data_IF_658995155317
#
_entry.id   IF_658995155317
#
_cell.length_a   1.000
_cell.length_b   1.000
_cell.length_c   1.000
_cell.angle_alpha   90.00
_cell.angle_beta   90.00
_cell.angle_gamma   90.00
#
_symmetry.space_group_name_H-M   'P 1'
#
loop_
_entity.id
_entity.type
_entity.pdbx_description
1 polymer ?
#
# COMPACT_ATOMS: atom_id res chain seq x y z
N UNK A 1 6.72 13.99 -11.53
CA UNK A 1 6.00 13.88 -9.90
C UNK A 1 4.17 13.67 -10.43
N UNK A 2 4.33 12.38 -10.07
CA UNK A 2 2.67 12.23 -10.23
C UNK A 2 1.88 12.85 -8.73
N UNK A 3 1.29 13.32 -9.60
CA UNK A 3 0.35 14.36 -8.55
C UNK A 3 -0.94 13.64 -7.40
N UNK A 4 -1.60 12.92 -6.72
CA UNK A 4 -1.90 12.06 -6.06
C UNK A 4 -2.81 12.77 -4.84
N UNK A 5 -3.79 12.27 -4.21
CA UNK A 5 -4.59 12.41 -3.03
C UNK A 5 -3.62 12.32 -2.17
N UNK A 6 -2.26 11.33 -1.98
CA UNK A 6 -1.41 11.17 -1.20
C UNK A 6 -0.55 12.13 -0.37
N UNK A 7 -0.51 13.04 -1.43
CA UNK A 7 0.09 14.03 -0.58
C UNK A 7 -0.35 15.16 -0.49
N UNK A 8 -1.58 15.36 -0.37
CA UNK A 8 -2.25 16.12 1.20
C UNK A 8 -1.94 15.60 2.50
N UNK A 9 -1.29 14.16 2.76
CA UNK A 9 -1.25 13.39 3.34
C UNK A 9 0.17 13.14 4.47
N UNK A 10 0.09 13.44 5.45
CA UNK A 10 1.57 12.72 6.40
C UNK A 10 1.75 11.14 5.91
N UNK A 11 3.58 11.34 5.78
CA UNK A 11 3.42 9.57 5.97
C UNK A 11 3.35 9.00 7.09
N UNK A 12 2.49 7.77 6.96
CA UNK A 12 2.50 7.16 8.26
C UNK A 12 3.48 6.86 9.25
N UNK A 13 4.11 6.81 10.39
CA UNK A 13 5.06 5.50 11.26
C UNK A 13 5.41 4.23 10.35
N UNK A 14 4.33 3.94 9.95
CA UNK A 14 4.72 2.29 9.22
C UNK A 14 5.30 2.34 7.92
N UNK A 15 4.78 3.27 7.01
CA UNK A 15 5.14 3.68 5.85
C UNK A 15 6.78 4.08 5.78
N UNK A 16 6.85 5.01 6.99
CA UNK A 16 8.08 5.53 7.30
C UNK A 16 9.24 4.59 7.29
N UNK A 17 8.85 3.37 8.49
CA UNK A 17 9.87 2.36 8.95
C UNK A 17 9.98 1.16 7.17
N UNK A 18 8.93 1.08 6.42
CA UNK A 18 9.56 0.61 5.29
C UNK A 18 10.06 1.46 4.02
N UNK A 19 10.09 2.43 3.97
CA UNK A 19 10.33 3.14 3.17
C UNK A 19 9.76 3.93 1.57
N UNK A 20 8.40 3.56 2.34
CA UNK A 20 7.34 3.84 1.52
C UNK A 20 7.77 5.05 0.57
N UNK A 21 7.74 4.82 -0.52
CA UNK A 21 7.37 6.27 -2.01
C UNK A 21 6.51 5.92 -2.62
N UNK A 22 5.49 6.47 -3.30
CA UNK A 22 4.65 6.25 -4.71
C UNK A 22 5.72 6.83 -5.85
N UNK A 23 5.97 5.78 -6.58
CA UNK A 23 6.52 5.71 -8.08
C UNK A 23 5.62 5.90 -9.12
N UNK A 24 4.44 5.26 -9.24
CA UNK A 24 3.61 6.03 -10.41
C UNK A 24 2.00 5.54 -9.98
N UNK A 25 1.47 6.13 -10.13
CA UNK A 25 0.04 5.72 -10.14
C UNK A 25 -1.22 5.83 -11.79
N UNK A 26 -1.96 5.37 -11.52
CA UNK A 26 -3.42 5.42 -12.64
C UNK A 26 -4.45 5.66 -11.99
N UNK A 27 -4.69 5.93 -11.25
CA UNK A 27 -6.28 5.79 -10.72
C UNK A 27 -7.27 5.40 -11.18
N UNK A 28 -7.48 5.75 -12.71
CA UNK A 28 -8.57 5.67 -13.34
C UNK A 28 -8.58 4.34 -13.78
N UNK A 29 -7.24 3.41 -13.64
CA UNK A 29 -6.93 1.72 -14.13
C UNK A 29 -6.84 0.92 -12.48
N UNK A 30 -7.40 1.66 -11.57
CA UNK A 30 -7.01 1.02 -10.16
C UNK A 30 -5.26 0.53 -9.71
N UNK A 31 -4.29 1.52 -10.34
CA UNK A 31 -3.25 1.20 -10.17
C UNK A 31 -1.80 1.78 -9.51
N UNK A 32 -1.53 1.02 -8.77
CA UNK A 32 -0.31 1.88 -8.07
C UNK A 32 1.09 1.44 -8.31
N UNK A 33 2.50 1.95 -8.23
CA UNK A 33 3.50 1.26 -8.15
C UNK A 33 4.28 2.14 -6.79
N UNK A 34 4.81 1.29 -5.97
CA UNK A 34 5.32 1.65 -4.68
C UNK A 34 6.83 1.28 -4.64
N UNK A 35 7.23 2.20 -4.00
CA UNK A 35 8.90 1.67 -3.66
C UNK A 35 9.21 1.40 -2.09
N UNK A 36 10.11 0.26 -1.65
CA UNK A 36 10.26 0.29 0.04
C UNK A 36 12.24 0.33 0.03
N UNK A 37 12.22 0.46 1.59
CA UNK A 37 13.25 -0.09 1.62
C UNK A 37 13.75 -1.50 2.28
N UNK A 38 14.57 -2.25 1.21
CA UNK A 38 14.72 -3.85 2.18
C UNK A 38 16.08 -3.58 3.03
N UNK A 39 15.93 -3.24 4.37
CA UNK A 39 16.58 -3.15 4.93
C UNK A 39 17.14 -3.94 6.05
N UNK A 40 18.49 -4.15 5.87
CA UNK A 40 19.33 -5.14 6.57
C UNK A 40 18.56 -5.74 7.98
N UNK A 41 18.26 -5.03 8.84
CA UNK A 41 17.47 -4.90 9.75
C UNK A 41 16.11 -5.81 9.95
N UNK A 42 15.59 -5.74 8.93
CA UNK A 42 14.22 -6.88 8.29
C UNK A 42 14.64 -8.56 7.98
N UNK A 43 15.84 -8.42 7.95
CA UNK A 43 16.00 -9.64 7.74
C UNK A 43 15.92 -11.33 8.88
N UNK A 44 15.97 -11.84 7.91
CA UNK A 44 15.28 -13.53 9.08
C UNK A 44 17.19 -14.27 9.64
N UNK A 45 17.74 -15.71 10.14
CA UNK A 45 18.72 -15.46 10.44
C UNK A 45 19.53 -16.07 9.05
N UNK A 46 18.77 -16.37 7.93
CA UNK A 46 19.51 -16.93 6.71
C UNK A 46 20.00 -15.52 5.93
N UNK A 47 19.67 -14.16 6.05
CA UNK A 47 20.19 -13.16 5.62
C UNK A 47 19.08 -12.61 4.51
N UNK A 48 18.37 -13.05 4.95
CA UNK A 48 16.74 -12.70 3.66
C UNK A 48 15.52 -11.91 4.10
N UNK A 49 14.58 -11.39 3.78
CA UNK A 49 14.18 -10.24 4.16
C UNK A 49 12.95 -11.44 5.06
N UNK A 50 12.57 -10.80 6.10
CA UNK A 50 11.31 -12.03 7.12
C UNK A 50 10.26 -11.60 6.27
N UNK A 51 9.68 -12.83 5.94
CA UNK A 51 8.06 -12.95 5.21
C UNK A 51 7.19 -12.22 5.63
N UNK A 52 7.28 -11.81 6.82
CA UNK A 52 5.95 -10.82 7.57
C UNK A 52 6.12 -9.44 7.10
N UNK A 53 7.78 -9.03 7.07
CA UNK A 53 7.92 -7.53 6.73
C UNK A 53 7.60 -7.79 4.82
N UNK A 54 7.83 -8.78 4.16
CA UNK A 54 7.64 -8.98 2.71
C UNK A 54 6.09 -8.44 2.61
N UNK A 55 4.95 -9.44 3.70
CA UNK A 55 3.55 -9.44 3.62
C UNK A 55 2.92 -7.45 4.33
N UNK A 56 3.40 -6.98 4.97
CA UNK A 56 3.52 -5.63 5.17
C UNK A 56 3.97 -5.08 4.47
N UNK A 57 4.76 -4.46 3.26
CA UNK A 57 4.71 -3.85 2.50
C UNK A 57 3.94 -4.29 1.31
N UNK A 58 3.29 -5.68 0.91
CA UNK A 58 2.07 -5.68 0.05
C UNK A 58 1.17 -5.18 0.73
N UNK A 59 0.74 -5.35 1.82
CA UNK A 59 -0.20 -4.57 2.79
C UNK A 59 -0.42 -3.21 2.30
N UNK A 60 0.40 -2.83 2.62
CA UNK A 60 0.75 -1.18 2.38
C UNK A 60 1.14 -0.69 1.17
N UNK A 61 0.79 -1.48 0.03
CA UNK A 61 0.75 -1.46 -1.14
C UNK A 61 -0.70 -1.25 -2.06
N UNK A 62 -1.29 -2.27 -1.60
CA UNK A 62 -2.73 -2.43 -1.66
C UNK A 62 -3.87 -1.69 -1.01
N UNK A 63 -3.77 -1.23 0.42
CA UNK A 63 -4.71 -0.50 0.75
C UNK A 63 -4.76 0.92 0.30
N UNK A 64 -3.31 1.54 0.22
CA UNK A 64 -3.12 2.84 -0.64
C UNK A 64 -3.84 3.08 -1.92
N UNK A 65 -4.07 1.99 -2.78
CA UNK A 65 -4.22 1.73 -4.02
C UNK A 65 -5.66 1.96 -4.33
N UNK A 66 -6.57 1.66 -2.81
CA UNK A 66 -8.14 2.15 -3.19
C UNK A 66 -8.15 3.50 -2.56
N UNK A 67 -7.27 3.67 -1.89
CA UNK A 67 -7.63 5.21 -1.60
C UNK A 67 -7.10 6.15 -2.38
N UNK A 68 -6.05 6.42 -3.64
CA UNK A 68 -5.90 6.82 -4.61
C UNK A 68 -7.14 6.29 -5.87
N UNK A 69 -6.92 5.17 -5.97
CA UNK A 69 -9.00 4.52 -6.94
C UNK A 69 -10.02 5.64 -6.40
N UNK A 70 -10.21 5.99 -5.10
CA UNK A 70 -11.40 6.42 -4.62
C UNK A 70 -11.10 7.80 -4.93
N UNK A 71 -10.20 8.55 -5.12
CA UNK A 71 -10.03 10.13 -5.09
C UNK A 71 -9.76 10.53 -3.49
N UNK A 72 -9.24 9.66 -2.86
CA UNK A 72 -9.61 10.27 -1.07
C UNK A 72 -10.60 9.54 -0.53
N UNK A 73 -12.16 9.10 -0.90
CA UNK A 73 -12.71 8.88 -0.10
C UNK A 73 -13.26 7.80 0.62
N UNK A 74 -12.10 6.57 0.28
CA UNK A 74 -12.17 5.41 0.79
C UNK A 74 -10.39 5.19 2.14
N UNK A 75 -10.70 5.13 2.75
CA UNK A 75 -9.88 4.23 3.78
C UNK A 75 -10.17 2.40 3.49
N UNK A 76 -9.21 1.50 4.39
CA UNK A 76 -9.35 0.20 3.88
C UNK A 76 -8.93 -0.16 5.23
N UNK A 77 -9.65 -1.37 5.92
CA UNK A 77 -9.31 -2.07 6.82
C UNK A 77 -8.62 -3.68 6.53
N UNK A 78 -7.83 -4.29 6.16
CA UNK A 78 -7.83 -5.27 5.89
C UNK A 78 -8.76 -6.59 6.89
N UNK A 79 -9.26 -7.23 5.76
CA UNK A 79 -9.88 -8.49 6.39
C UNK A 79 -9.02 -9.65 6.54
N UNK A 80 -8.68 -9.96 5.46
CA UNK A 80 -7.34 -11.17 5.05
C UNK A 80 -6.68 -10.48 4.03
N UNK A 81 -5.66 -11.23 4.21
CA UNK A 81 -4.30 -10.96 3.40
C UNK A 81 -3.84 -12.11 3.06
N UNK A 82 -3.76 -12.71 1.78
CA UNK A 82 -2.89 -14.10 1.08
C UNK A 82 -1.55 -13.43 0.61
N UNK A 83 -0.27 -14.26 0.75
CA UNK A 83 0.81 -13.84 0.12
C UNK A 83 1.05 -15.13 0.22
N UNK A 84 1.75 -15.24 -1.17
CA UNK A 84 2.48 -16.76 -1.22
C UNK A 84 4.00 -15.76 -1.80
N UNK A 85 5.26 -16.54 -1.18
CA UNK A 85 6.41 -16.14 -0.90
C UNK A 85 7.02 -16.98 -2.50
N UNK A 86 7.77 -16.32 -3.27
CA UNK A 86 7.64 -17.52 -4.76
C UNK A 86 9.82 -17.21 -4.72
N UNK A 87 10.07 -16.00 -4.07
CA UNK A 87 11.55 -16.34 -3.93
C UNK A 87 12.36 -15.42 -3.02
N UNK A 88 13.42 -15.89 -2.30
CA UNK A 88 13.82 -14.91 -1.31
C UNK A 88 14.20 -13.30 -2.16
N UNK A 89 14.33 -13.17 -0.71
CA UNK A 89 14.20 -11.09 -0.60
C UNK A 89 15.72 -11.06 -0.17
N UNK A 90 16.44 -10.35 -1.07
CA UNK A 90 17.95 -9.84 -0.27
C UNK A 90 17.59 -8.41 -0.05
N UNK A 91 18.35 -8.03 0.90
CA UNK A 91 18.33 -6.50 0.98
C UNK A 91 18.60 -5.81 -0.05
N UNK A 92 17.87 -4.66 0.14
CA UNK A 92 17.89 -4.00 -1.42
C UNK A 92 16.89 -3.20 -1.41
N UNK A 93 16.85 -2.09 -2.78
CA UNK A 93 15.31 -1.50 -3.06
C UNK A 93 14.59 -2.83 -3.66
N UNK A 94 13.20 -2.35 -2.88
CA UNK A 94 12.13 -3.23 -3.65
C UNK A 94 10.79 -2.33 -4.05
N UNK A 95 10.04 -2.90 -4.85
CA UNK A 95 9.09 -2.56 -5.50
C UNK A 95 8.18 -3.09 -5.26
N UNK A 96 6.47 -2.65 -4.90
CA UNK A 96 5.57 -3.22 -5.04
C UNK A 96 4.43 -2.59 -6.22
N UNK A 97 4.19 -3.34 -7.07
CA UNK A 97 2.72 -2.94 -7.86
C UNK A 97 1.11 -3.36 -7.50
N UNK A 98 0.35 -3.04 -7.41
CA UNK A 98 -1.17 -3.06 -6.08
C UNK A 98 -1.90 -2.58 -7.50
N UNK A 99 -3.25 -3.97 -7.53
CA UNK A 99 -4.13 -3.42 -8.57
C UNK A 99 -5.20 -3.67 -7.69
N UNK A 100 -6.26 -2.51 -7.68
CA UNK A 100 -7.77 -2.72 -7.31
C UNK A 100 -8.56 -3.62 -8.45
N UNK A 101 -9.01 -4.65 -8.15
CA UNK A 101 -9.84 -5.84 -8.75
C UNK A 101 -11.08 -5.45 -8.67
N UNK A 102 -11.77 -5.04 -7.63
CA UNK A 102 -12.92 -4.34 -7.06
C UNK A 102 -13.57 -3.44 -6.13
N UNK A 103 -14.23 -2.76 -6.27
CA UNK A 103 -14.57 -1.49 -5.22
C UNK A 103 -16.38 -1.70 -4.95
N UNK A 104 -16.11 -2.64 -3.96
CA UNK A 104 -18.20 -2.84 -3.64
C UNK A 104 -18.76 -1.88 -3.04
N UNK A 105 -19.72 -1.99 -2.28
CA UNK A 105 -20.11 -1.43 -1.41
C UNK A 105 -19.89 -0.87 -0.11
N UNK A 106 -19.13 -2.45 0.47
CA UNK A 106 -18.30 -2.47 1.80
C UNK A 106 -17.21 -2.95 2.24
N UNK A 107 -16.90 -3.65 1.04
CA UNK A 107 -15.62 -4.10 0.54
C UNK A 107 -14.86 -3.75 -0.32
N UNK A 108 -13.94 -4.26 -0.39
CA UNK A 108 -12.67 -4.08 -1.69
C UNK A 108 -11.86 -5.44 -1.71
N UNK A 109 -11.39 -5.72 -2.99
CA UNK A 109 -10.80 -6.74 -3.81
C UNK A 109 -9.16 -6.27 -4.47
N UNK A 110 -8.22 -6.63 -4.03
CA UNK A 110 -7.04 -5.63 -4.15
C UNK A 110 -6.16 -7.30 -4.34
N UNK A 111 -5.23 -7.16 -5.30
CA UNK A 111 -3.78 -8.14 -5.63
C UNK A 111 -2.66 -7.07 -5.93
N UNK A 112 -1.38 -7.81 -5.56
CA UNK A 112 -0.35 -7.31 -5.63
C UNK A 112 0.76 -7.92 -6.10
N UNK A 113 2.03 -7.45 -6.41
CA UNK A 113 3.12 -8.51 -6.49
C UNK A 113 4.52 -7.21 -5.78
N UNK A 114 4.91 -8.27 -5.42
CA UNK A 114 6.28 -7.16 -4.99
C UNK A 114 7.86 -8.25 -5.51
N UNK A 115 8.53 -6.85 -6.34
CA UNK A 115 9.58 -7.28 -7.17
C UNK A 115 10.76 -6.57 -6.45
N UNK A 116 11.80 -7.39 -7.12
CA UNK A 116 13.55 -6.86 -6.57
C UNK A 116 13.82 -6.19 -7.41
N UNK A 117 14.88 -5.35 -7.61
CA UNK A 117 15.65 -4.70 -8.07
C UNK A 117 15.97 -5.41 -9.92
N UNK A 118 16.43 -6.35 -9.74
CA UNK A 118 16.56 -7.25 -10.99
C UNK A 118 15.09 -7.37 -11.66
N UNK A 119 13.96 -7.13 -10.98
CA UNK A 119 12.92 -7.73 -11.72
C UNK A 119 12.25 -9.51 -11.16
N UNK A 120 13.16 -9.88 -10.68
CA UNK A 120 12.32 -11.57 -9.92
C UNK A 120 11.23 -10.70 -9.19
N UNK A 121 10.13 -11.76 -9.44
CA UNK A 121 8.90 -11.24 -8.62
C UNK A 121 9.18 -12.56 -7.35
N UNK A 122 8.88 -11.10 -5.72
CA UNK A 122 9.49 -11.96 -5.07
C UNK A 122 8.29 -12.49 -4.14
N UNK A 123 6.99 -12.29 -4.12
CA UNK A 123 5.91 -12.42 -3.62
C UNK A 123 4.61 -11.82 -4.22
N UNK A 124 3.74 -12.56 -4.04
CA UNK A 124 2.05 -12.00 -4.94
C UNK A 124 1.36 -11.92 -3.75
N UNK A 125 -0.02 -11.78 -3.69
CA UNK A 125 -0.63 -11.30 -2.64
C UNK A 125 -1.73 -10.99 -3.41
N UNK A 126 -3.32 -11.55 -2.24
CA UNK A 126 -4.62 -10.94 -2.97
C UNK A 126 -4.95 -10.26 -1.31
N UNK A 127 -5.85 -9.64 -1.14
CA UNK A 127 -6.30 -8.89 0.04
C UNK A 127 -7.61 -8.80 -0.30
N UNK A 128 -8.72 -9.06 0.65
CA UNK A 128 -9.50 -8.49 0.97
C UNK A 128 -9.94 -7.17 2.29
N UNK A 129 -10.56 -6.22 1.83
CA UNK A 129 -10.30 -5.33 2.90
C UNK A 129 -11.75 -4.46 2.87
N UNK A 130 -12.49 -4.12 4.15
CA UNK A 130 -13.13 -3.37 4.61
C UNK A 130 -13.12 -1.82 4.40
N UNK A 131 -14.12 -0.79 3.13
CA UNK A 131 -14.70 0.19 3.05
C UNK A 131 -14.52 0.89 4.39
N UNK A 132 -13.56 2.31 5.02
CA UNK A 132 -14.61 2.85 5.80
C UNK A 132 -14.19 4.24 5.23
N UNK A 133 -15.45 4.92 5.26
CA UNK A 133 -15.39 6.95 4.59
C UNK A 133 -14.24 7.32 5.25
N UNK A 134 -13.07 7.41 4.46
CA UNK A 134 -11.82 8.24 5.22
C UNK A 134 -11.98 9.30 5.86
N UNK A 135 -12.90 10.40 5.87
CA UNK A 135 -12.88 11.72 6.54
C UNK A 135 -13.51 11.00 8.31
N UNK A 136 -13.90 9.92 8.18
CA UNK A 136 -14.20 9.30 9.42
C UNK A 136 -13.04 8.59 10.04
N UNK A 137 -12.33 7.55 9.54
CA UNK A 137 -11.12 7.00 9.95
C UNK A 137 -9.86 7.59 10.38
N UNK A 138 -9.74 8.93 9.41
CA UNK A 138 -8.26 9.72 9.61
C UNK A 138 -8.83 10.75 10.28
N UNK A 139 -10.06 10.97 10.63
CA UNK A 139 -10.21 12.22 11.73
C UNK A 139 -9.62 12.30 12.65
N UNK A 140 -9.15 11.88 13.13
CA UNK A 140 -8.15 12.01 14.13
C UNK A 140 -6.69 12.60 14.26
N UNK A 141 -6.34 12.04 12.70
CA UNK A 141 -4.94 12.51 12.33
C UNK A 141 -4.85 13.90 11.07
N UNK A 142 -5.71 13.94 10.90
CA UNK A 142 -6.05 15.11 10.46
C UNK A 142 -6.18 16.67 10.99
N UNK A 143 -5.06 17.59 9.91
CA UNK A 143 -5.28 18.73 10.51
C UNK A 143 -7.02 19.69 9.99
N UNK A 144 -7.55 20.07 10.83
CA UNK A 144 -9.23 20.33 10.66
C UNK A 144 -8.77 21.26 9.04
N UNK A 145 -8.35 21.18 8.63
CA UNK A 145 -8.31 22.40 7.19
C UNK A 145 -8.16 21.12 6.09
N UNK A 146 -8.09 20.07 6.53
CA UNK A 146 -7.71 19.13 5.25
C UNK A 146 -9.04 18.01 5.32
N UNK A 147 -9.57 18.07 6.64
CA UNK A 147 -10.96 17.23 7.13
C UNK A 147 -11.87 18.23 6.18
N UNK A 148 -12.06 18.96 6.03
CA UNK A 148 -13.64 20.04 5.51
C UNK A 148 -12.91 20.10 3.74
N UNK A 149 -12.14 19.43 3.26
CA UNK A 149 -11.80 19.71 2.10
C UNK A 149 -12.64 18.18 1.51
N UNK A 150 -12.11 17.45 2.31
CA UNK A 150 -12.90 15.70 2.01
C UNK A 150 -14.18 15.52 2.05
N UNK A 151 -14.92 16.41 2.69
CA UNK A 151 -16.14 15.98 3.18
C UNK A 151 -17.87 16.57 2.50
N UNK A 152 -16.99 16.93 1.50
CA UNK A 152 -18.09 18.22 0.69
C UNK A 152 -17.79 17.82 -1.00
N UNK A 153 -17.03 16.65 -1.44
CA UNK A 153 -17.26 16.35 -3.04
C UNK A 153 -17.56 15.05 -3.24
#
# INVERSE_FOLDING_TARGET
MIKTVLDDFPVPPSAKLLGWRLLDARPWEGWIKVGFDGRQEFCNPAGFIQGGILSAMLDDSMGPAVFVTSEGRFYTTTISLTVNFIAPAKPGPLTAEAQVIQIGKSVAFMEGKLIADNGTVLATASTTARLIEAARALAREMPLSAARSAAWR
#
